data_IF_345480724439
#
_entry.id   IF_345480724439
#
_cell.length_a   1.000
_cell.length_b   1.000
_cell.length_c   1.000
_cell.angle_alpha   90.00
_cell.angle_beta   90.00
_cell.angle_gamma   90.00
#
_symmetry.space_group_name_H-M   'P 1'
#
loop_
_entity.id
_entity.type
_entity.pdbx_description
1 polymer ?
#
# COMPACT_ATOMS: atom_id res chain seq x y z
N UNK A 1 20.10 -10.40 25.40
CA UNK A 1 19.72 -8.99 23.89
C UNK A 1 18.27 -9.57 23.47
N UNK A 2 17.49 -8.79 23.95
CA UNK A 2 16.10 -9.35 23.64
C UNK A 2 16.40 -8.23 22.19
N UNK A 3 15.82 -9.19 20.91
CA UNK A 3 15.55 -8.69 19.76
C UNK A 3 13.93 -7.73 19.56
N UNK A 4 13.82 -6.90 20.49
CA UNK A 4 12.61 -6.06 20.27
C UNK A 4 11.73 -6.36 19.04
N UNK A 5 10.52 -6.38 19.39
CA UNK A 5 9.27 -7.00 17.75
C UNK A 5 9.31 -5.75 16.71
N UNK A 6 10.26 -4.74 16.71
CA UNK A 6 10.14 -3.43 16.23
C UNK A 6 10.05 -3.33 14.53
N UNK A 7 10.46 -4.43 14.04
CA UNK A 7 9.98 -4.22 12.39
C UNK A 7 9.86 -5.41 11.25
N UNK A 8 9.16 -6.12 11.81
CA UNK A 8 8.57 -6.93 10.88
C UNK A 8 6.71 -6.45 10.41
N UNK A 9 6.55 -6.11 9.87
CA UNK A 9 6.01 -6.53 8.71
C UNK A 9 5.20 -4.90 8.41
N UNK A 10 5.35 -3.99 8.48
CA UNK A 10 4.65 -2.43 8.40
C UNK A 10 4.40 -2.40 6.89
N UNK A 11 2.88 -2.23 6.54
CA UNK A 11 2.68 -1.36 5.52
C UNK A 11 2.49 -0.33 5.31
N UNK A 12 2.89 0.48 4.80
CA UNK A 12 2.31 2.31 4.56
C UNK A 12 1.51 1.47 2.90
N UNK A 13 0.28 2.56 3.45
CA UNK A 13 -0.80 2.80 3.05
C UNK A 13 -1.40 3.44 2.79
N UNK A 14 -2.58 4.51 2.07
CA UNK A 14 -2.85 5.80 2.12
C UNK A 14 -4.48 5.52 2.43
N UNK A 15 -4.80 4.94 3.70
CA UNK A 15 -5.88 4.73 4.14
C UNK A 15 -6.84 5.62 4.31
N UNK A 16 -6.40 6.64 5.14
CA UNK A 16 -7.32 8.05 5.23
C UNK A 16 -7.44 8.61 4.20
N UNK A 17 -7.27 8.69 2.96
CA UNK A 17 -7.74 9.58 1.51
C UNK A 17 -8.99 9.78 1.50
N UNK A 18 -9.36 11.13 1.39
CA UNK A 18 -10.56 11.23 1.02
C UNK A 18 -10.83 11.30 -0.37
N UNK A 19 -10.09 11.11 -1.32
CA UNK A 19 -10.30 10.91 -2.55
C UNK A 19 -10.75 9.49 -3.51
N UNK A 20 -11.68 9.94 -4.05
CA UNK A 20 -12.52 9.12 -5.19
C UNK A 20 -10.93 8.06 -5.65
N UNK A 21 -9.91 8.53 -6.37
CA UNK A 21 -8.68 7.92 -7.00
C UNK A 21 -8.00 6.79 -5.95
N UNK A 22 -8.24 6.50 -4.59
CA UNK A 22 -8.15 6.23 -3.56
C UNK A 22 -7.66 4.87 -3.85
N UNK A 23 -8.97 3.70 -4.56
CA UNK A 23 -8.56 2.69 -5.24
C UNK A 23 -7.41 2.19 -5.91
N UNK A 24 -7.30 2.89 -6.95
CA UNK A 24 -5.78 2.68 -7.47
C UNK A 24 -4.53 2.24 -6.84
N UNK A 25 -3.69 2.92 -5.69
CA UNK A 25 -3.36 2.89 -5.03
C UNK A 25 -3.12 1.70 -4.04
N UNK A 26 -4.90 1.78 -3.23
CA UNK A 26 -5.26 0.34 -1.89
C UNK A 26 -5.62 -0.99 -2.49
N UNK A 27 -6.23 -0.74 -3.62
CA UNK A 27 -6.99 -2.21 -3.63
C UNK A 27 -6.99 -2.30 -5.26
N UNK A 28 -7.01 -2.14 -6.27
CA UNK A 28 -6.82 -2.23 -7.83
C UNK A 28 -5.65 -3.07 -8.14
N UNK A 29 -4.13 -3.08 -7.26
CA UNK A 29 -3.31 -3.74 -7.84
C UNK A 29 -3.59 -5.48 -7.40
N UNK A 30 -4.26 -5.28 -6.05
CA UNK A 30 -4.07 -6.22 -5.22
C UNK A 30 -5.53 -6.91 -6.09
N UNK A 31 -6.35 -6.54 -6.68
CA UNK A 31 -7.31 -6.57 -7.71
C UNK A 31 -6.73 -7.70 -9.05
N UNK A 32 -6.00 -6.93 -9.65
CA UNK A 32 -5.18 -7.00 -11.10
C UNK A 32 -4.04 -9.10 -10.26
N UNK A 33 -3.63 -8.61 -9.25
CA UNK A 33 -2.89 -10.08 -9.17
C UNK A 33 -4.03 -11.18 -9.00
N UNK A 34 -5.38 -11.00 -8.28
CA UNK A 34 -5.87 -11.72 -7.92
C UNK A 34 -6.57 -12.37 -9.65
N UNK A 35 -5.62 -12.03 -10.48
CA UNK A 35 -6.64 -12.10 -11.70
C UNK A 35 -7.89 -11.15 -11.90
N UNK A 36 -8.64 -10.65 -11.42
CA UNK A 36 -9.62 -9.73 -11.47
C UNK A 36 -9.37 -8.19 -12.83
N UNK A 37 -10.55 -7.85 -12.93
CA UNK A 37 -10.50 -6.71 -13.51
C UNK A 37 -11.40 -5.85 -12.38
N UNK A 38 -11.79 -4.30 -13.03
CA UNK A 38 -12.26 -3.46 -12.44
C UNK A 38 -14.14 -3.71 -13.25
N UNK A 39 -13.78 -3.50 -14.40
CA UNK A 39 -15.19 -3.22 -15.74
C UNK A 39 -15.49 -4.43 -15.94
N UNK A 40 -16.16 -4.67 -16.87
CA UNK A 40 -16.62 -5.54 -18.18
C UNK A 40 -16.21 -5.05 -19.69
N UNK A 41 -16.21 -5.83 -20.24
CA UNK A 41 -15.38 -5.56 -21.50
C UNK A 41 -16.49 -4.25 -22.51
N UNK A 42 -17.68 -4.40 -21.67
CA UNK A 42 -18.58 -3.30 -22.19
C UNK A 42 -18.61 -1.71 -21.34
N UNK A 43 -17.57 -1.72 -20.26
CA UNK A 43 -17.56 -0.87 -19.50
C UNK A 43 -18.86 -0.53 -18.71
N UNK A 44 -19.82 -1.31 -19.18
CA UNK A 44 -21.23 -0.92 -18.30
C UNK A 44 -21.35 -1.41 -16.88
N UNK A 45 -20.77 -2.29 -16.61
CA UNK A 45 -20.81 -2.71 -15.02
C UNK A 45 -19.22 -3.28 -14.41
N UNK A 46 -19.56 -3.33 -13.28
CA UNK A 46 -18.24 -3.95 -12.11
C UNK A 46 -18.05 -5.55 -12.57
N UNK A 47 -16.76 -5.75 -12.71
CA UNK A 47 -16.38 -6.92 -13.01
C UNK A 47 -15.72 -8.27 -11.64
N UNK A 48 -15.13 -6.77 -10.81
CA UNK A 48 -14.97 -7.42 -9.14
C UNK A 48 -15.54 -8.11 -7.98
N UNK A 49 -17.03 -7.71 -8.82
CA UNK A 49 -18.16 -8.66 -7.82
C UNK A 49 -18.27 -9.70 -8.01
N UNK A 50 -17.06 -10.63 -7.88
CA UNK A 50 -16.70 -11.80 -7.90
C UNK A 50 -15.24 -12.87 -7.28
N UNK A 51 -15.21 -13.53 -7.37
CA UNK A 51 -14.39 -14.27 -6.38
C UNK A 51 -12.92 -13.90 -6.31
N UNK A 52 -12.23 -13.03 -7.52
CA UNK A 52 -10.99 -12.50 -7.69
C UNK A 52 -11.51 -11.01 -6.99
N UNK A 53 -12.08 -10.72 -6.43
CA UNK A 53 -12.22 -9.20 -6.03
C UNK A 53 -12.58 -9.67 -4.45
N UNK A 54 -13.20 -11.02 -3.95
CA UNK A 54 -13.18 -11.17 -3.01
C UNK A 54 -12.18 -11.56 -2.39
N UNK A 55 -11.16 -12.13 -2.98
CA UNK A 55 -9.97 -12.60 -2.79
C UNK A 55 -8.82 -11.54 -2.63
N UNK A 56 -8.92 -10.35 -3.47
CA UNK A 56 -8.32 -8.76 -2.79
C UNK A 56 -9.09 -8.37 -2.10
N UNK A 57 -9.83 -8.54 -1.55
CA UNK A 57 -10.36 -7.70 -0.77
C UNK A 57 -10.04 -8.68 1.03
N UNK A 58 -10.12 -9.17 1.19
CA UNK A 58 -9.80 -10.51 1.94
C UNK A 58 -8.27 -10.42 2.13
N UNK A 59 -7.51 -10.49 1.20
CA UNK A 59 -6.33 -9.70 1.05
C UNK A 59 -5.47 -8.92 2.00
N UNK A 60 -6.38 -7.54 1.68
CA UNK A 60 -6.39 -6.59 2.41
C UNK A 60 -6.51 -6.61 4.01
N UNK A 61 -7.53 -7.10 4.33
CA UNK A 61 -7.94 -7.34 5.55
C UNK A 61 -7.29 -8.11 6.74
N UNK A 62 -6.49 -8.82 5.60
CA UNK A 62 -5.16 -10.27 6.76
C UNK A 62 -4.02 -9.07 6.92
N UNK A 63 -4.11 -8.30 5.96
CA UNK A 63 -2.59 -6.87 6.10
C UNK A 63 -3.35 -6.22 7.43
N UNK A 64 -4.51 -5.90 7.73
CA UNK A 64 -4.65 -4.68 9.21
C UNK A 64 -3.54 -4.65 9.97
N UNK A 65 -3.20 -6.13 10.29
CA UNK A 65 -2.52 -6.61 11.42
C UNK A 65 -0.98 -6.34 11.88
N UNK A 66 -0.85 -5.70 10.10
CA UNK A 66 0.60 -4.91 9.61
C UNK A 66 0.32 -3.37 9.81
N UNK A 67 -1.01 -3.05 9.32
CA UNK A 67 -1.09 -1.45 9.88
C UNK A 67 -1.08 -1.00 11.09
N UNK A 68 -0.09 0.04 10.74
CA UNK A 68 -0.62 1.23 12.58
C UNK A 68 -2.24 1.91 12.47
N UNK A 69 -1.86 1.48 13.96
CA UNK A 69 -3.72 1.27 14.33
C UNK A 69 -4.26 2.95 13.67
N UNK A 70 -3.06 3.79 13.75
CA UNK A 70 -3.45 5.42 13.02
C UNK A 70 -3.62 5.88 11.46
N UNK A 71 -3.45 4.81 10.52
CA UNK A 71 -2.65 4.72 9.61
C UNK A 71 -4.47 5.49 8.66
N UNK A 72 -5.65 5.33 9.14
CA UNK A 72 -6.75 5.58 9.08
C UNK A 72 -6.70 7.24 9.08
N UNK A 73 -6.28 7.59 10.24
CA UNK A 73 -5.85 9.19 10.40
C UNK A 73 -5.01 10.30 10.00
N UNK A 74 -4.24 9.63 9.18
CA UNK A 74 -3.03 10.19 8.42
C UNK A 74 -3.22 10.14 6.77
N UNK A 75 -2.98 11.22 6.08
CA UNK A 75 -2.60 11.35 4.93
C UNK A 75 -1.03 10.69 4.52
N UNK A 76 -0.60 10.14 2.98
CA UNK A 76 0.53 9.71 2.05
C UNK A 76 1.66 10.37 2.80
N UNK A 77 1.92 11.40 2.91
CA UNK A 77 2.89 11.99 3.24
C UNK A 77 3.16 12.35 4.93
N UNK A 78 1.81 12.52 5.63
CA UNK A 78 2.23 11.97 6.59
C UNK A 78 2.86 10.53 7.57
N UNK A 79 2.13 9.72 7.06
CA UNK A 79 2.61 8.17 6.86
C UNK A 79 3.87 7.89 6.31
N UNK A 80 4.82 8.58 5.50
CA UNK A 80 5.72 8.67 5.07
C UNK A 80 6.64 9.20 5.87
N UNK A 81 6.58 10.56 6.70
CA UNK A 81 7.21 10.85 7.03
C UNK A 81 7.11 10.66 8.67
N UNK A 82 5.80 10.01 8.84
CA UNK A 82 6.18 9.33 10.46
C UNK A 82 6.18 7.88 10.71
N UNK A 83 6.04 6.69 9.53
CA UNK A 83 6.49 5.67 9.60
C UNK A 83 8.09 5.10 8.68
N UNK A 84 7.12 5.47 7.35
CA UNK A 84 8.04 4.28 6.11
C UNK A 84 10.15 5.22 6.11
N UNK A 85 9.94 6.87 6.01
CA UNK A 85 11.23 7.45 6.04
C UNK A 85 12.06 6.76 7.20
N UNK A 86 11.68 7.12 8.57
CA UNK A 86 12.18 6.63 9.81
C UNK A 86 12.63 5.40 9.76
N UNK A 87 12.16 4.68 8.63
CA UNK A 87 12.62 2.78 8.64
C UNK A 87 11.84 1.84 9.44
N UNK A 88 10.67 2.34 9.70
CA UNK A 88 9.91 1.90 10.90
C UNK A 88 8.90 0.62 9.92
N UNK A 89 8.60 0.74 8.80
CA UNK A 89 7.91 0.08 7.88
C UNK A 89 9.08 -0.79 6.18
N UNK A 90 8.70 -2.10 6.54
CA UNK A 90 10.00 -2.49 5.24
C UNK A 90 8.95 -1.95 3.81
N UNK A 91 8.10 -1.66 3.81
CA UNK A 91 7.10 -1.49 2.36
C UNK A 91 5.98 -0.30 2.43
N UNK A 92 6.28 0.70 1.65
CA UNK A 92 5.44 1.27 0.73
C UNK A 92 5.10 1.25 -0.27
N UNK A 93 3.77 2.13 -0.53
CA UNK A 93 3.50 2.15 -2.17
C UNK A 93 3.42 3.59 -1.94
N UNK A 94 3.92 3.99 -3.32
CA UNK A 94 4.71 5.53 -3.93
C UNK A 94 4.73 5.30 -4.93
N UNK A 95 4.59 6.22 -5.66
CA UNK A 95 4.61 6.99 -6.59
C UNK A 95 5.94 6.84 -7.24
N UNK A 96 6.07 5.85 -8.35
CA UNK A 96 7.98 5.64 -8.91
C UNK A 96 8.18 6.84 -9.19
N UNK A 97 8.36 7.84 -10.01
CA UNK A 97 8.36 8.89 -10.46
C UNK A 97 8.71 9.67 -9.56
N UNK A 98 8.41 9.61 -8.08
CA UNK A 98 8.45 10.87 -7.45
C UNK A 98 9.56 9.89 -5.94
N UNK A 99 9.29 8.81 -5.76
CA UNK A 99 10.30 8.36 -4.64
C UNK A 99 11.51 8.70 -4.55
N UNK A 100 12.56 8.75 -5.44
CA UNK A 100 13.75 9.01 -5.69
C UNK A 100 13.90 10.56 -5.27
N UNK A 101 12.85 11.78 -5.58
CA UNK A 101 12.81 13.00 -4.98
C UNK A 101 12.75 13.50 -3.72
N UNK A 102 12.12 12.16 -3.22
CA UNK A 102 11.76 12.32 -1.75
C UNK A 102 12.71 11.94 -0.71
N UNK A 103 12.41 10.48 -1.16
CA UNK A 103 13.36 9.44 -0.07
C UNK A 103 15.10 9.91 -0.24
N UNK A 104 15.39 10.30 -1.32
CA UNK A 104 17.36 10.65 -1.36
C UNK A 104 17.05 11.87 -0.70
N UNK A 105 16.08 12.96 -0.82
CA UNK A 105 16.45 14.47 -0.13
C UNK A 105 15.78 14.21 1.27
N UNK A 106 14.79 13.76 1.63
CA UNK A 106 14.13 14.22 2.95
C UNK A 106 14.95 12.71 3.82
N UNK A 107 15.43 11.96 3.51
CA UNK A 107 15.52 10.61 4.38
C UNK A 107 17.47 10.42 3.94
N UNK A 108 18.04 10.57 3.86
CA UNK A 108 19.05 10.24 3.16
C UNK A 108 20.09 9.42 3.56
N UNK A 109 19.93 8.74 5.01
CA UNK A 109 19.88 7.86 5.71
C UNK A 109 19.30 6.24 5.32
N UNK A 110 18.83 6.12 4.96
CA UNK A 110 17.11 5.83 4.50
C UNK A 110 18.00 5.22 3.34
N UNK A 111 17.67 3.50 3.27
CA UNK A 111 18.59 2.40 2.60
C UNK A 111 16.97 1.89 1.61
N UNK A 112 16.69 1.99 0.70
CA UNK A 112 15.92 2.27 0.07
C UNK A 112 15.77 1.35 -1.83
N UNK A 113 14.84 1.10 -2.12
CA UNK A 113 14.86 0.60 -3.60
C UNK A 113 12.79 0.56 -4.14
N UNK A 114 12.89 0.08 -5.14
CA UNK A 114 11.73 -0.23 -5.79
C UNK A 114 11.57 -1.64 -6.19
N UNK A 115 10.42 -2.31 -6.22
CA UNK A 115 9.64 -3.53 -6.88
C UNK A 115 8.16 -3.52 -7.49
N UNK A 116 8.28 -4.12 -8.43
CA UNK A 116 6.83 -4.30 -8.45
C UNK A 116 5.87 -5.16 -7.54
N UNK A 117 4.88 -4.56 -7.22
CA UNK A 117 3.87 -5.61 -6.42
C UNK A 117 3.72 -6.69 -6.61
N UNK A 118 4.15 -7.79 -5.73
CA UNK A 118 4.33 -8.99 -6.00
C UNK A 118 3.59 -10.24 -6.63
N UNK A 119 3.89 -10.30 -7.69
CA UNK A 119 2.87 -11.47 -8.47
C UNK A 119 2.67 -12.72 -7.82
N UNK A 120 1.87 -13.42 -7.04
CA UNK A 120 1.60 -14.79 -6.42
C UNK A 120 0.72 -15.73 -7.24
#
# INVERSE_FOLDING_TARGET
MEMEKSTSGVLHKVWGSKVFGSLNWNWYPYLWQAGGDIYNDDLKSVKFNNAEGLKAANFINDMKKYIPEDALSKDSNEMIESVFGPGKAAFTIMLSSAATSTFDKSFPDLNWGICNIIRR
#
